data_IF_294101883438
#
_entry.id   IF_294101883438
#
_cell.length_a   1.000
_cell.length_b   1.000
_cell.length_c   1.000
_cell.angle_alpha   90.00
_cell.angle_beta   90.00
_cell.angle_gamma   90.00
#
_symmetry.space_group_name_H-M   'P 1'
#
loop_
_entity.id
_entity.type
_entity.pdbx_description
1 polymer ?
#
# COMPACT_ATOMS: atom_id res chain seq x y z
N UNK A 1 18.88 31.77 -12.97
CA UNK A 1 19.67 30.61 -12.87
C UNK A 1 18.91 29.10 -13.29
N UNK A 2 18.82 28.60 -14.21
CA UNK A 2 18.43 27.15 -14.02
C UNK A 2 19.63 26.00 -13.65
N UNK A 3 19.21 25.27 -12.90
CA UNK A 3 20.20 24.17 -12.87
C UNK A 3 19.58 22.86 -13.45
N UNK A 4 19.98 23.17 -14.73
CA UNK A 4 20.06 21.79 -15.60
C UNK A 4 19.95 20.54 -14.61
N UNK A 5 18.79 19.34 -15.36
CA UNK A 5 18.64 18.21 -15.20
C UNK A 5 20.33 17.18 -15.71
N UNK A 6 20.90 16.74 -15.13
CA UNK A 6 22.20 16.15 -15.72
C UNK A 6 21.51 14.67 -16.14
N UNK A 7 20.85 15.04 -17.48
CA UNK A 7 21.19 13.44 -17.55
C UNK A 7 22.04 12.26 -17.98
N UNK A 8 22.02 11.60 -17.12
CA UNK A 8 22.98 10.45 -16.94
C UNK A 8 22.79 9.08 -17.84
N UNK A 9 22.78 9.36 -19.52
CA UNK A 9 22.52 7.88 -19.89
C UNK A 9 20.96 7.41 -20.02
N UNK A 10 20.40 8.21 -20.56
CA UNK A 10 19.46 7.80 -21.25
C UNK A 10 18.04 6.52 -20.22
N UNK A 11 18.18 6.90 -18.84
CA UNK A 11 16.73 6.75 -18.11
C UNK A 11 16.48 7.74 -17.29
N UNK A 12 15.04 7.17 -18.53
CA UNK A 12 13.94 8.56 -18.16
C UNK A 12 13.29 8.13 -16.63
N UNK A 13 13.12 8.69 -15.44
CA UNK A 13 13.16 9.05 -14.33
C UNK A 13 12.04 9.90 -14.31
N UNK A 14 11.06 9.03 -13.61
CA UNK A 14 9.15 9.83 -13.04
C UNK A 14 9.66 9.53 -11.60
N UNK A 15 9.00 10.94 -10.99
CA UNK A 15 8.54 10.75 -10.00
C UNK A 15 6.72 11.25 -9.46
N UNK A 16 6.39 10.25 -8.88
CA UNK A 16 4.83 10.47 -8.85
C UNK A 16 4.68 10.84 -7.08
N UNK A 17 3.81 11.30 -6.80
CA UNK A 17 3.02 11.24 -5.71
C UNK A 17 1.73 10.95 -5.91
N UNK A 18 1.65 10.53 -3.87
CA UNK A 18 -0.17 10.20 -3.97
C UNK A 18 -0.23 10.64 -2.65
N UNK A 19 -1.20 10.72 -1.94
CA UNK A 19 -1.96 10.62 -0.24
C UNK A 19 -1.65 9.35 -0.16
N UNK A 20 -1.07 8.71 1.38
CA UNK A 20 -1.11 7.74 2.10
C UNK A 20 -2.51 7.43 2.19
N UNK A 21 -3.31 8.02 2.35
CA UNK A 21 -5.05 7.98 2.16
C UNK A 21 -5.17 7.27 0.99
N UNK A 22 -4.74 7.33 0.12
CA UNK A 22 -5.21 6.75 -1.33
C UNK A 22 -4.63 5.45 -1.31
N UNK A 23 -3.87 4.77 -0.96
CA UNK A 23 -3.42 4.01 -0.82
C UNK A 23 -4.47 2.67 0.29
N UNK A 24 -5.15 3.19 0.59
CA UNK A 24 -6.23 2.41 1.74
C UNK A 24 -7.46 2.55 0.95
N UNK A 25 -7.41 2.62 -0.42
CA UNK A 25 -8.30 1.94 -1.11
C UNK A 25 -10.00 2.08 -0.21
N UNK A 26 -10.12 2.91 0.23
CA UNK A 26 -11.63 3.72 0.46
C UNK A 26 -12.42 4.36 -0.53
N UNK A 27 -11.49 4.90 -1.44
CA UNK A 27 -12.09 6.06 -2.41
C UNK A 27 -11.03 6.12 -3.73
N UNK A 28 -11.97 6.54 -4.51
CA UNK A 28 -10.84 6.32 -6.20
C UNK A 28 -9.98 7.81 -6.23
N UNK A 29 -8.48 7.23 -6.29
CA UNK A 29 -7.49 8.02 -5.74
C UNK A 29 -6.48 9.07 -6.78
N UNK A 30 -6.18 10.17 -6.97
CA UNK A 30 -5.29 10.80 -8.11
C UNK A 30 -3.91 10.42 -7.67
N UNK A 31 -3.28 9.95 -8.62
CA UNK A 31 -1.45 9.97 -8.37
C UNK A 31 -1.36 10.80 -9.34
N UNK A 32 -0.60 12.23 -8.81
CA UNK A 32 0.44 12.95 -9.63
C UNK A 32 1.52 12.79 -10.27
N UNK A 33 2.07 13.38 -11.12
CA UNK A 33 4.14 13.63 -11.21
C UNK A 33 4.41 14.79 -10.51
N UNK A 34 5.88 15.02 -10.52
CA UNK A 34 6.38 16.03 -10.48
C UNK A 34 6.16 17.63 -10.48
N UNK A 35 5.30 17.69 -11.80
CA UNK A 35 4.64 18.80 -12.46
C UNK A 35 3.31 18.76 -11.93
N UNK A 36 2.92 18.28 -10.92
CA UNK A 36 1.25 18.02 -10.85
C UNK A 36 0.54 17.62 -11.45
N UNK A 37 1.02 16.86 -12.11
CA UNK A 37 -0.31 16.52 -13.78
C UNK A 37 -1.05 15.10 -13.16
N UNK A 38 -2.32 14.99 -13.58
CA UNK A 38 -2.76 13.90 -12.96
C UNK A 38 -2.30 12.78 -14.62
N UNK A 39 -1.93 11.78 -13.88
CA UNK A 39 -1.23 10.52 -14.54
C UNK A 39 -1.99 9.18 -14.28
N UNK A 40 -2.54 8.48 -13.51
CA UNK A 40 -3.03 7.71 -12.77
C UNK A 40 -4.33 7.87 -11.83
N UNK A 41 -5.01 6.88 -12.07
CA UNK A 41 -6.00 6.67 -10.85
C UNK A 41 -5.94 5.42 -10.40
N UNK A 42 -5.69 4.99 -8.91
CA UNK A 42 -5.93 4.19 -7.78
C UNK A 42 -7.32 3.85 -7.91
N UNK A 43 -7.95 3.50 -8.18
CA UNK A 43 -9.44 2.55 -7.83
C UNK A 43 -9.20 1.05 -6.87
N UNK A 44 -10.46 0.92 -5.91
CA UNK A 44 -10.16 -0.31 -5.37
C UNK A 44 -10.93 -0.18 -4.50
N UNK A 45 -11.13 -1.44 -3.77
CA UNK A 45 -11.11 -1.73 -2.04
C UNK A 45 -10.97 -3.13 -1.86
N UNK A 46 -9.78 -3.07 0.00
CA UNK A 46 -9.42 -4.20 0.98
C UNK A 46 -10.72 -4.56 1.37
N UNK A 47 -11.52 -5.77 1.22
CA UNK A 47 -12.39 -6.48 1.94
C UNK A 47 -12.70 -7.95 1.84
N UNK A 48 -13.90 -8.13 1.74
CA UNK A 48 -14.16 -9.80 2.07
C UNK A 48 -14.43 -11.41 1.16
N UNK A 49 -14.20 -10.56 -0.31
CA UNK A 49 -14.35 -11.38 -1.18
C UNK A 49 -13.77 -11.20 -2.65
N UNK A 50 -13.15 -9.96 -2.96
CA UNK A 50 -12.61 -10.01 -4.07
C UNK A 50 -11.68 -8.37 -3.95
N UNK A 51 -10.60 -8.81 -2.96
CA UNK A 51 -9.75 -7.43 -2.84
C UNK A 51 -8.79 -6.99 -4.26
N UNK A 52 -9.42 -6.18 -5.10
CA UNK A 52 -8.63 -5.93 -6.15
C UNK A 52 -8.60 -4.26 -6.21
N UNK A 53 -7.31 -3.70 -5.88
CA UNK A 53 -7.21 -2.35 -6.75
C UNK A 53 -6.39 -2.45 -8.24
N UNK A 54 -7.10 -1.80 -9.04
CA UNK A 54 -6.94 -1.19 -10.17
C UNK A 54 -6.14 0.17 -10.75
N UNK A 55 -5.57 0.48 -10.92
CA UNK A 55 -4.48 1.31 -11.64
C UNK A 55 -4.82 2.12 -13.26
N UNK A 56 -5.72 2.78 -13.43
CA UNK A 56 -5.97 3.63 -15.15
C UNK A 56 -5.41 4.60 -15.56
N UNK A 57 -5.25 4.71 -16.50
CA UNK A 57 -4.44 6.12 -16.97
C UNK A 57 -5.52 7.27 -16.60
N UNK A 58 -5.22 8.26 -16.78
CA UNK A 58 -6.50 9.33 -16.90
C UNK A 58 -7.46 9.19 -18.13
N UNK A 59 -7.22 8.77 -18.82
CA UNK A 59 -8.06 8.51 -20.19
C UNK A 59 -8.71 6.76 -20.08
N UNK A 60 -8.76 6.39 -19.09
CA UNK A 60 -9.36 5.36 -18.39
C UNK A 60 -9.16 4.16 -18.59
N UNK A 61 -7.70 3.95 -19.29
CA UNK A 61 -7.11 2.79 -20.05
C UNK A 61 -6.53 1.51 -18.02
N UNK A 62 -7.18 0.83 -18.12
CA UNK A 62 -6.49 -0.60 -17.79
C UNK A 62 -5.12 -0.34 -17.51
N UNK A 63 -4.18 -0.05 -16.72
CA UNK A 63 -2.86 -0.62 -16.43
C UNK A 63 -2.36 -1.82 -15.86
N UNK A 64 -3.21 -1.51 -14.45
CA UNK A 64 -2.37 -2.93 -13.85
C UNK A 64 -3.79 -3.35 -12.80
N UNK A 65 -3.57 -4.29 -12.05
CA UNK A 65 -4.33 -4.79 -11.01
C UNK A 65 -3.24 -5.17 -9.82
N UNK A 66 -3.85 -5.31 -8.82
CA UNK A 66 -3.37 -6.19 -7.28
C UNK A 66 -4.68 -6.61 -7.12
N UNK A 67 -4.63 -8.47 -7.01
CA UNK A 67 -5.47 -9.32 -6.50
C UNK A 67 -5.59 -9.64 -5.30
N UNK A 68 -5.79 -10.16 -4.40
CA UNK A 68 -5.11 -10.62 -3.20
C UNK A 68 -5.99 -12.05 -3.68
N UNK A 69 -4.93 -13.01 -3.13
CA UNK A 69 -5.70 -14.50 -3.63
C UNK A 69 -5.61 -15.15 -2.44
N UNK A 70 -4.95 -14.95 -1.38
CA UNK A 70 -5.22 -15.59 0.25
C UNK A 70 -5.93 -15.01 0.70
N UNK A 71 -6.38 -15.32 2.24
CA UNK A 71 -7.41 -15.09 3.66
C UNK A 71 -6.90 -15.31 4.32
N UNK A 72 -5.77 -15.68 4.49
CA UNK A 72 -5.01 -16.33 5.74
C UNK A 72 -4.25 -15.85 6.81
N UNK A 73 -3.14 -15.91 7.50
CA UNK A 73 -2.32 -15.24 7.96
C UNK A 73 -1.33 -15.17 7.07
N UNK A 74 -0.47 -15.65 5.65
CA UNK A 74 0.09 -14.70 4.80
C UNK A 74 -0.65 -14.47 4.03
N UNK A 75 -1.29 -13.24 3.58
CA UNK A 75 -1.79 -12.51 2.70
C UNK A 75 -0.66 -12.61 1.27
N UNK A 76 -1.18 -13.65 0.11
CA UNK A 76 -0.31 -13.30 -1.43
C UNK A 76 -1.44 -12.18 -2.00
N UNK A 77 -0.35 -11.90 -2.87
CA UNK A 77 -0.94 -10.96 -3.53
C UNK A 77 -1.14 -11.30 -4.87
N UNK A 78 -1.47 -11.32 -6.55
CA UNK A 78 -1.63 -11.68 -7.86
C UNK A 78 -0.90 -9.87 -8.21
N UNK A 79 -0.32 -9.80 -8.80
CA UNK A 79 -0.02 -8.47 -9.89
C UNK A 79 -0.51 -9.16 -11.15
N UNK A 80 -1.74 -8.19 -12.17
CA UNK A 80 -1.84 -8.24 -13.06
C UNK A 80 -1.44 -6.74 -13.92
N UNK A 81 -0.83 -6.92 -14.99
CA UNK A 81 -0.09 -5.74 -16.22
C UNK A 81 -0.83 -6.24 -17.53
N UNK A 82 -1.71 -5.07 -17.94
CA UNK A 82 -2.15 -5.73 -19.29
C UNK A 82 -3.03 -6.55 -19.09
N UNK A 83 -3.72 -7.05 -18.34
CA UNK A 83 -4.66 -8.34 -18.16
C UNK A 83 -4.25 -9.32 -18.31
N UNK A 84 -2.85 -10.18 -18.31
CA UNK A 84 -2.20 -10.67 -18.12
C UNK A 84 -1.29 -10.50 -16.20
N UNK A 85 -1.15 -12.11 -15.96
CA UNK A 85 -0.82 -12.37 -14.52
C UNK A 85 1.17 -12.03 -14.77
N UNK A 86 1.41 -11.43 -13.87
CA UNK A 86 2.83 -10.94 -14.45
C UNK A 86 3.40 -11.26 -13.14
N UNK A 87 2.99 -11.44 -12.10
CA UNK A 87 3.84 -11.91 -10.44
C UNK A 87 3.00 -12.07 -9.48
N UNK A 88 3.84 -12.33 -8.60
CA UNK A 88 2.73 -12.57 -7.30
C UNK A 88 4.10 -12.49 -6.17
N UNK A 89 3.35 -11.56 -4.97
CA UNK A 89 4.28 -11.31 -3.54
C UNK A 89 3.21 -12.03 -2.57
N UNK A 90 4.06 -12.32 -1.33
CA UNK A 90 3.78 -12.81 -0.29
C UNK A 90 4.69 -12.17 0.85
N UNK A 91 3.93 -12.24 1.70
CA UNK A 91 4.83 -11.53 3.23
C UNK A 91 5.04 -13.17 3.74
N UNK A 92 6.77 -13.61 4.05
CA UNK A 92 7.16 -14.06 4.76
C UNK A 92 7.53 -14.43 6.23
N UNK A 93 7.24 -15.43 6.34
CA UNK A 93 7.23 -14.86 8.31
C UNK A 93 8.80 -15.35 8.73
N UNK A 94 9.70 -14.80 9.60
CA UNK A 94 11.11 -14.67 10.20
C UNK A 94 12.09 -14.24 9.33
N UNK A 95 12.08 -12.78 8.34
CA UNK A 95 12.71 -12.52 7.89
C UNK A 95 13.50 -11.15 8.50
N UNK A 96 14.14 -11.31 9.32
CA UNK A 96 15.28 -9.75 10.17
C UNK A 96 15.64 -9.25 8.76
N UNK A 97 14.84 -7.84 8.71
CA UNK A 97 15.06 -6.67 7.83
C UNK A 97 14.19 -7.26 6.22
N UNK A 98 13.01 -6.55 5.87
CA UNK A 98 12.07 -6.69 5.12
C UNK A 98 12.45 -6.90 3.76
N UNK A 99 13.17 -8.01 3.42
CA UNK A 99 13.18 -8.37 2.39
C UNK A 99 12.26 -9.21 1.43
N UNK A 100 11.56 -9.00 0.38
CA UNK A 100 10.42 -9.47 0.02
C UNK A 100 10.74 -9.57 -1.36
N UNK A 101 10.24 -10.84 -1.81
CA UNK A 101 9.82 -10.83 -3.46
C UNK A 101 8.64 -11.10 -4.13
N UNK A 102 8.80 -9.87 -4.91
CA UNK A 102 7.81 -10.51 -6.60
C UNK A 102 8.18 -11.51 -7.48
N UNK A 103 7.51 -12.76 -7.14
CA UNK A 103 7.87 -13.93 -8.08
C UNK A 103 7.10 -13.67 -9.20
N UNK A 104 7.72 -13.75 -10.71
CA UNK A 104 7.35 -13.71 -12.13
C UNK A 104 7.96 -12.70 -12.48
N UNK A 105 8.29 -11.68 -11.74
CA UNK A 105 8.56 -10.75 -12.13
C UNK A 105 10.40 -10.40 -12.12
N UNK A 106 10.84 -11.45 -11.33
CA UNK A 106 12.17 -11.76 -10.30
C UNK A 106 12.51 -9.90 -9.98
N UNK A 107 11.62 -9.66 -9.27
CA UNK A 107 11.89 -8.52 -8.51
C UNK A 107 12.04 -9.16 -6.89
N UNK A 108 12.90 -8.08 -6.31
CA UNK A 108 12.98 -7.96 -4.62
C UNK A 108 12.99 -6.62 -4.25
N UNK A 109 11.95 -6.48 -3.02
CA UNK A 109 11.69 -5.32 -2.73
C UNK A 109 12.61 -5.34 -0.87
N UNK A 110 13.23 -4.41 -0.94
CA UNK A 110 14.38 -3.99 0.23
C UNK A 110 13.68 -2.80 0.84
N UNK A 111 13.15 -2.55 2.26
CA UNK A 111 12.77 -1.86 3.01
C UNK A 111 12.67 -2.00 4.41
N UNK A 112 11.91 -1.33 4.93
CA UNK A 112 11.12 -1.23 6.47
C UNK A 112 9.49 -0.38 6.37
N UNK A 113 8.83 -1.29 7.04
CA UNK A 113 7.14 -1.01 6.67
C UNK A 113 7.33 -0.25 8.06
N UNK A 114 7.53 0.23 8.71
CA UNK A 114 7.70 0.88 9.99
C UNK A 114 8.21 2.89 9.48
N UNK A 115 9.17 2.27 8.66
CA UNK A 115 10.01 3.84 8.03
C UNK A 115 9.48 4.30 6.75
N UNK A 116 8.04 3.30 5.85
CA UNK A 116 7.76 3.35 4.56
C UNK A 116 8.71 3.60 4.01
N UNK A 117 9.65 3.53 3.46
CA UNK A 117 10.58 3.20 2.84
C UNK A 117 11.69 2.05 2.46
N UNK A 118 11.01 1.96 1.16
CA UNK A 118 11.65 0.74 0.09
C UNK A 118 12.05 0.84 -1.16
N UNK A 119 12.84 0.30 -1.64
CA UNK A 119 13.70 -0.11 -2.68
C UNK A 119 13.73 -1.24 -3.58
N UNK A 120 13.26 -1.24 -4.57
CA UNK A 120 12.56 -2.33 -5.55
C UNK A 120 14.00 -2.70 -6.96
N UNK A 121 14.33 -3.90 -6.79
CA UNK A 121 15.79 -4.02 -7.47
C UNK A 121 15.12 -5.50 -8.30
N UNK A 122 15.40 -5.69 -9.51
CA UNK A 122 15.52 -6.63 -10.79
C UNK A 122 17.07 -7.24 -11.03
N UNK A 123 17.47 -7.94 -10.15
CA UNK A 123 19.02 -8.06 -10.43
C UNK A 123 19.62 -7.06 -9.63
N UNK A 124 21.05 -6.72 -10.77
CA UNK A 124 21.07 -5.17 -9.75
C UNK A 124 20.77 -3.81 -10.23
N UNK A 125 19.83 -3.97 -10.75
CA UNK A 125 19.68 -2.49 -11.79
C UNK A 125 17.76 -2.09 -10.98
N UNK A 126 17.88 -1.15 -10.34
CA UNK A 126 16.92 -0.30 -9.20
C UNK A 126 16.03 -0.06 -10.12
N UNK A 127 14.69 -0.54 -9.91
CA UNK A 127 13.35 -0.32 -10.46
C UNK A 127 12.41 0.85 -9.75
N UNK A 128 12.36 1.21 -8.75
CA UNK A 128 11.94 2.05 -7.75
C UNK A 128 12.29 2.45 -6.98
N UNK A 129 11.98 3.26 -6.02
CA UNK A 129 12.31 3.58 -4.72
C UNK A 129 10.64 4.61 -4.32
N UNK A 130 10.46 3.71 -3.14
CA UNK A 130 8.93 3.71 -2.12
C UNK A 130 9.30 4.39 -1.06
N UNK A 131 8.80 6.15 -0.81
CA UNK A 131 9.24 6.79 0.67
C UNK A 131 7.83 7.35 0.94
N UNK A 132 7.46 7.24 2.19
CA UNK A 132 6.64 7.56 2.86
C UNK A 132 6.99 8.81 3.71
N UNK A 133 6.31 9.82 3.46
CA UNK A 133 6.49 11.51 4.06
C UNK A 133 6.11 11.84 4.69
N UNK A 134 6.12 12.26 5.96
CA UNK A 134 4.54 13.24 6.90
C UNK A 134 4.76 14.51 6.43
N UNK A 135 3.84 15.17 5.91
CA UNK A 135 3.35 16.46 5.52
C UNK A 135 2.09 17.21 6.46
N UNK A 136 2.05 18.43 6.43
CA UNK A 136 1.17 19.17 7.36
C UNK A 136 -0.26 18.96 6.63
N UNK A 137 -0.35 18.13 5.83
CA UNK A 137 -1.87 17.83 5.10
C UNK A 137 -2.03 15.85 5.13
N UNK A 138 -1.50 15.40 6.01
CA UNK A 138 -1.41 14.03 6.15
C UNK A 138 0.12 13.60 5.41
N UNK A 139 0.26 12.10 5.99
CA UNK A 139 1.03 11.78 5.19
C UNK A 139 1.25 11.54 3.39
N UNK A 140 2.16 11.53 2.88
CA UNK A 140 2.41 11.78 1.15
C UNK A 140 3.36 10.64 0.85
N UNK A 141 2.93 9.48 0.07
CA UNK A 141 3.98 8.60 -0.60
C UNK A 141 4.73 9.31 -2.10
N UNK A 142 5.58 9.17 -2.10
CA UNK A 142 6.43 9.43 -3.14
C UNK A 142 7.03 8.54 -3.98
N UNK A 143 6.94 8.09 -5.05
CA UNK A 143 7.07 6.86 -6.00
C UNK A 143 8.15 7.49 -7.06
N UNK A 144 10.02 7.02 -6.84
CA UNK A 144 10.59 7.59 -8.02
C UNK A 144 10.91 6.11 -8.90
N UNK A 145 10.43 6.39 -9.80
CA UNK A 145 10.86 4.89 -10.87
C UNK A 145 11.49 5.67 -11.82
N UNK A 146 12.54 4.31 -11.86
CA UNK A 146 13.44 4.13 -13.19
C UNK A 146 13.16 3.88 -14.38
N UNK A 147 12.24 2.94 -14.44
CA UNK A 147 11.95 2.51 -16.31
C UNK A 147 10.09 2.60 -15.96
N UNK A 148 9.46 3.68 -16.93
CA UNK A 148 8.25 4.33 -16.92
C UNK A 148 7.18 2.86 -17.06
N UNK A 149 7.61 1.96 -17.92
CA UNK A 149 6.42 1.13 -18.03
C UNK A 149 6.18 0.01 -17.20
N UNK A 150 7.08 0.25 -15.41
CA UNK A 150 6.70 -0.23 -14.51
C UNK A 150 6.03 0.66 -13.50
N UNK A 151 5.17 1.85 -13.90
CA UNK A 151 4.74 2.65 -13.09
C UNK A 151 3.51 2.54 -12.44
N UNK A 152 2.60 1.68 -13.23
CA UNK A 152 1.32 0.53 -13.03
C UNK A 152 1.86 -0.35 -11.76
N UNK A 153 2.94 -1.17 -12.35
CA UNK A 153 2.73 -1.84 -11.14
C UNK A 153 3.36 -1.56 -9.52
N UNK A 154 4.10 -0.53 -9.80
CA UNK A 154 5.06 0.28 -8.44
C UNK A 154 3.75 0.86 -7.64
N UNK A 155 2.89 1.02 -8.49
CA UNK A 155 1.55 1.91 -7.55
C UNK A 155 0.88 0.80 -7.16
N UNK A 156 0.81 -0.19 -7.62
CA UNK A 156 0.07 -1.37 -7.01
C UNK A 156 1.05 -1.99 -5.76
N UNK A 157 2.49 -1.71 -5.76
CA UNK A 157 3.38 -2.13 -4.84
C UNK A 157 3.26 -1.49 -3.39
N UNK A 158 3.21 -0.31 -3.81
CA UNK A 158 3.08 0.74 -2.87
C UNK A 158 1.63 0.87 -2.32
N UNK A 159 0.74 0.28 -2.82
CA UNK A 159 -0.55 0.17 -2.07
C UNK A 159 -0.86 -1.29 -0.87
N UNK A 160 0.04 -2.40 -1.48
CA UNK A 160 -0.05 -3.22 -0.40
C UNK A 160 1.35 -3.43 0.23
N UNK A 161 2.52 -2.34 0.24
CA UNK A 161 3.14 -2.55 1.25
C UNK A 161 2.34 -1.28 2.27
N UNK A 162 1.55 -0.62 2.28
CA UNK A 162 1.25 0.54 2.76
C UNK A 162 -0.22 -0.27 3.69
N UNK A 163 -0.66 -1.55 2.86
CA UNK A 163 -1.82 -2.60 3.63
C UNK A 163 -1.12 -3.06 5.14
N UNK A 164 0.08 -4.01 4.52
CA UNK A 164 0.85 -4.53 5.19
C UNK A 164 1.85 -3.64 6.61
N UNK A 165 1.98 -2.86 6.09
CA UNK A 165 2.14 -1.55 7.58
C UNK A 165 1.05 -1.33 8.48
N UNK A 166 0.16 -1.03 7.86
CA UNK A 166 -1.24 -0.71 8.62
C UNK A 166 -1.96 -1.95 9.41
N UNK A 167 -1.59 -3.50 8.87
CA UNK A 167 -1.94 -4.46 9.49
C UNK A 167 -0.57 -4.98 10.55
N UNK A 168 0.19 -4.64 10.82
CA UNK A 168 1.41 -4.84 11.63
C UNK A 168 1.24 -3.71 12.84
N UNK A 169 1.01 -2.21 12.61
CA UNK A 169 0.52 -1.74 13.05
C UNK A 169 -1.09 -2.07 14.48
N UNK A 170 -1.96 -2.06 13.85
CA UNK A 170 -3.02 -2.36 13.94
C UNK A 170 -3.01 -3.60 14.96
N UNK A 171 -1.84 -4.98 14.65
CA UNK A 171 -2.05 -6.04 15.73
C UNK A 171 -0.88 -5.30 17.08
N UNK A 172 -0.08 -4.57 16.78
CA UNK A 172 0.93 -3.88 17.95
C UNK A 172 -0.06 -3.52 18.79
N UNK A 173 -1.35 -2.62 18.51
CA UNK A 173 -2.48 -2.36 19.43
C UNK A 173 -3.18 -3.37 19.86
N UNK A 174 -3.59 -3.43 21.68
CA UNK A 174 -4.05 -4.63 21.84
C UNK A 174 -5.39 -4.06 21.14
N UNK A 175 -6.17 -5.03 20.52
CA UNK A 175 -7.65 -4.75 20.65
C UNK A 175 -8.33 -4.73 22.03
N UNK A 176 -8.84 -3.46 22.36
CA UNK A 176 -9.95 -3.30 23.44
C UNK A 176 -11.01 -4.57 23.72
N UNK A 177 -10.65 -5.21 24.11
CA UNK A 177 -11.25 -5.93 24.77
C UNK A 177 -13.12 -5.68 24.56
N UNK A 178 -13.96 -5.45 24.02
CA UNK A 178 -15.75 -5.02 24.46
C UNK A 178 -15.96 -6.23 24.92
N UNK A 179 -15.61 -6.36 26.36
CA UNK A 179 -16.26 -7.40 26.94
C UNK A 179 -17.65 -6.75 27.46
N UNK A 180 -18.95 -7.66 27.02
CA UNK A 180 -20.27 -7.22 27.69
C UNK A 180 -20.49 -6.37 28.43
N UNK A 181 -20.48 -5.48 28.63
CA UNK A 181 -21.00 -3.56 29.47
C UNK A 181 -22.04 -4.53 30.35
N UNK A 182 -22.16 -5.28 31.13
CA UNK A 182 -23.14 -5.90 32.44
C UNK A 182 -23.88 -4.44 32.15
N UNK A 183 -25.10 -4.39 31.31
CA UNK A 183 -26.37 -3.44 31.91
C UNK A 183 -26.55 -3.45 33.90
N UNK A 184 -25.77 -2.90 34.57
CA UNK A 184 -27.01 -3.03 35.81
C UNK A 184 -27.60 -2.76 35.90
N UNK A 185 -28.72 -3.80 35.42
CA UNK A 185 -30.22 -3.27 35.76
C UNK A 185 -30.56 -2.90 37.38
N UNK A 186 -30.88 -1.65 37.18
CA UNK A 186 -31.16 -0.85 38.71
C UNK A 186 -32.67 -1.60 39.09
N UNK A 187 -32.84 -2.48 39.41
CA UNK A 187 -34.36 -2.66 40.59
C UNK A 187 -33.81 -2.62 41.69
N UNK A 188 -33.72 -1.70 42.74
CA UNK A 188 -33.71 -1.35 44.09
C UNK A 188 -35.00 -2.24 44.58
N UNK A 189 -35.04 -3.34 45.62
CA UNK A 189 -36.05 -3.92 46.38
C UNK A 189 -36.09 -2.82 47.59
N UNK A 190 -37.20 -2.54 47.74
CA UNK A 190 -37.79 -1.94 49.07
C UNK A 190 -37.70 -3.37 49.50
N UNK A 191 -36.87 -2.85 50.65
CA UNK A 191 -36.67 -3.48 52.15
C UNK A 191 -37.34 -2.94 53.61
N UNK A 192 -38.72 -3.59 53.93
CA UNK A 192 -39.19 -3.38 54.93
C UNK A 192 -38.51 -2.82 56.30
N UNK A 193 -38.37 -1.89 56.84
CA UNK A 193 -38.07 -2.16 58.46
C UNK A 193 -38.27 -3.17 59.19
N UNK A 194 -38.33 -3.86 59.70
CA UNK A 194 -38.22 -4.32 61.36
C UNK A 194 -38.12 -4.28 61.94
N UNK A 195 -38.58 -3.56 63.48
CA UNK A 195 -38.21 -3.56 64.98
C UNK A 195 -37.25 -2.60 64.63
#
# INVERSE_FOLDING_TARGET
MGLGNLEKGGVSLRTLYLNEAALSAKATSVIRDDQNQSCYLLVGKWGLRADVLSVYTIAGALEAEVKQESLGLLPKFRLIYHRQTVGRVSKTFGVIREVLFVRGLNWVIMGNLNSGHFRIFRGRDRIATITTMAGSGGETVELVVDQLDNEPLIICLAAILDRWAKHQQGALLPKKAWGPKRLQSGVVPFTLRKK
#
